data_IF_735664715591
#
_entry.id   IF_735664715591
#
_cell.length_a   1.000
_cell.length_b   1.000
_cell.length_c   1.000
_cell.angle_alpha   90.00
_cell.angle_beta   90.00
_cell.angle_gamma   90.00
#
_symmetry.space_group_name_H-M   'P 1'
#
loop_
_entity.id
_entity.type
_entity.pdbx_description
1 polymer ?
#
# COMPACT_ATOMS: atom_id res chain seq x y z
N UNK A 1 54.90 65.31 -49.17
CA UNK A 1 54.35 65.97 -47.97
C UNK A 1 53.08 65.73 -47.33
N UNK A 2 53.02 65.65 -46.00
CA UNK A 2 52.23 64.57 -45.32
C UNK A 2 51.02 65.11 -45.77
N UNK A 3 49.65 63.87 -45.68
CA UNK A 3 48.85 63.36 -44.19
C UNK A 3 47.82 62.89 -45.02
N UNK A 4 48.28 60.98 -44.58
CA UNK A 4 47.27 60.86 -42.97
C UNK A 4 46.18 60.84 -43.02
N UNK A 5 45.13 59.65 -43.32
CA UNK A 5 43.98 59.24 -42.39
C UNK A 5 43.15 58.37 -43.30
N UNK A 6 43.32 56.73 -43.61
CA UNK A 6 42.99 55.55 -42.42
C UNK A 6 40.86 55.12 -42.61
N UNK A 7 40.89 53.88 -42.17
CA UNK A 7 40.09 53.60 -43.39
C UNK A 7 38.61 52.51 -42.64
N UNK A 8 38.08 51.97 -43.13
CA UNK A 8 37.39 51.28 -42.91
C UNK A 8 35.51 51.00 -42.94
N UNK A 9 35.32 50.67 -43.91
CA UNK A 9 33.97 49.44 -44.68
C UNK A 9 33.04 49.02 -43.20
N UNK A 10 32.04 48.79 -43.67
CA UNK A 10 31.17 47.62 -43.66
C UNK A 10 30.39 47.70 -42.14
N UNK A 11 29.19 48.16 -42.38
CA UNK A 11 27.95 48.24 -41.11
C UNK A 11 27.57 47.28 -41.82
N UNK A 12 26.90 45.90 -40.82
CA UNK A 12 25.87 44.91 -40.12
C UNK A 12 25.69 43.94 -41.39
N UNK A 13 26.12 42.88 -40.68
CA UNK A 13 25.13 41.92 -40.93
C UNK A 13 24.70 40.68 -39.85
N UNK A 14 23.32 40.96 -39.74
CA UNK A 14 22.41 40.22 -38.34
C UNK A 14 23.01 38.68 -38.34
N UNK A 15 23.31 38.41 -36.84
CA UNK A 15 23.42 37.21 -36.39
C UNK A 15 21.59 36.83 -36.26
N UNK A 16 21.42 35.36 -37.38
CA UNK A 16 20.06 34.54 -36.73
C UNK A 16 20.94 33.66 -35.80
N UNK A 17 20.83 34.30 -34.42
CA UNK A 17 21.16 33.39 -33.23
C UNK A 17 19.09 33.17 -33.06
N UNK A 18 18.86 31.76 -33.23
CA UNK A 18 17.92 31.08 -33.68
C UNK A 18 17.57 30.60 -31.71
N UNK A 19 16.97 30.93 -31.15
CA UNK A 19 16.50 29.59 -29.80
C UNK A 19 16.69 28.60 -30.10
N UNK A 20 17.18 27.96 -29.55
CA UNK A 20 17.00 26.23 -29.24
C UNK A 20 16.12 25.51 -28.53
N UNK A 21 14.70 26.36 -28.50
CA UNK A 21 13.81 25.80 -27.23
C UNK A 21 13.59 24.22 -27.46
N UNK A 22 14.26 23.38 -26.47
CA UNK A 22 14.47 22.58 -26.31
C UNK A 22 13.19 22.19 -25.22
N UNK A 23 12.07 21.28 -25.40
CA UNK A 23 11.25 21.26 -24.75
C UNK A 23 11.56 19.88 -24.02
N UNK A 24 12.28 20.34 -22.75
CA UNK A 24 12.36 18.96 -21.91
C UNK A 24 11.33 18.50 -21.48
N UNK A 25 10.05 17.64 -22.59
CA UNK A 25 8.82 16.53 -22.16
C UNK A 25 8.59 15.89 -20.66
N UNK A 26 9.46 16.65 -19.67
CA UNK A 26 9.06 15.67 -17.92
C UNK A 26 7.95 15.01 -18.10
N UNK A 27 8.56 13.57 -18.65
CA UNK A 27 7.28 12.28 -18.03
C UNK A 27 7.39 12.17 -16.52
N UNK A 28 6.41 13.34 -16.28
CA UNK A 28 5.93 13.18 -14.47
C UNK A 28 5.75 11.71 -14.72
N UNK A 29 6.17 10.78 -14.14
CA UNK A 29 5.84 9.54 -13.41
C UNK A 29 4.27 9.63 -12.68
N UNK A 30 3.61 8.86 -12.59
CA UNK A 30 2.51 9.17 -12.19
C UNK A 30 2.74 8.62 -10.50
N UNK A 31 2.75 9.60 -9.52
CA UNK A 31 2.95 9.40 -8.29
C UNK A 31 1.63 8.68 -7.63
N UNK A 32 1.70 7.25 -7.48
CA UNK A 32 0.96 6.25 -6.54
C UNK A 32 0.82 7.03 -5.38
N UNK A 33 -0.37 7.42 -5.46
CA UNK A 33 -0.95 7.90 -3.77
C UNK A 33 -0.72 6.46 -3.21
N UNK A 34 0.19 6.36 -2.53
CA UNK A 34 0.23 5.55 -1.27
C UNK A 34 -1.04 5.43 -0.41
N UNK A 35 -1.64 4.65 -0.70
CA UNK A 35 -2.87 4.50 0.51
C UNK A 35 -2.39 4.55 2.16
N UNK A 36 -4.02 5.05 2.99
CA UNK A 36 -3.57 4.46 4.08
C UNK A 36 -3.18 3.13 4.45
N UNK A 37 -2.31 2.84 5.63
CA UNK A 37 -2.72 1.47 6.08
C UNK A 37 -3.79 1.31 6.95
N UNK A 38 -4.50 0.14 6.62
CA UNK A 38 -5.88 -0.01 6.83
C UNK A 38 -5.98 -0.53 8.10
N UNK A 39 -5.26 -1.16 8.35
CA UNK A 39 -4.91 -1.92 9.92
C UNK A 39 -4.59 -0.23 11.08
N UNK A 40 -3.86 0.26 11.11
CA UNK A 40 -3.54 1.40 11.53
C UNK A 40 -4.78 2.24 11.88
N UNK A 41 -5.16 2.38 10.23
CA UNK A 41 -6.77 3.28 10.37
C UNK A 41 -7.77 2.92 11.00
N UNK A 42 -7.71 1.07 11.21
CA UNK A 42 -9.13 0.96 11.62
C UNK A 42 -8.43 0.94 13.04
N UNK A 43 -7.39 0.84 13.62
CA UNK A 43 -6.85 1.07 15.09
C UNK A 43 -6.74 2.66 15.67
N UNK A 44 -6.86 3.15 14.85
CA UNK A 44 -6.76 5.07 14.86
C UNK A 44 -8.32 5.52 15.84
N UNK A 45 -8.91 4.63 14.45
CA UNK A 45 -10.75 5.08 14.64
C UNK A 45 -11.64 4.93 15.06
N UNK A 46 -11.59 2.95 15.14
CA UNK A 46 -12.48 2.23 15.12
C UNK A 46 -11.81 1.16 16.39
N UNK A 47 -10.55 1.27 16.73
CA UNK A 47 -10.68 -0.05 17.48
C UNK A 47 -10.83 0.04 19.34
N UNK A 48 -10.82 1.38 20.02
CA UNK A 48 -11.38 1.83 20.91
C UNK A 48 -12.79 1.29 21.44
N UNK A 49 -13.26 0.88 20.65
CA UNK A 49 -14.93 0.73 20.54
C UNK A 49 -15.28 -0.58 20.40
N UNK A 50 -14.46 -1.16 18.95
CA UNK A 50 -14.88 -2.29 18.51
C UNK A 50 -13.33 -3.21 18.56
N UNK A 51 -12.30 -2.94 19.51
CA UNK A 51 -11.68 -4.20 19.26
C UNK A 51 -10.77 -4.20 18.01
N UNK A 52 -10.14 -4.49 17.79
CA UNK A 52 -9.30 -5.17 16.48
C UNK A 52 -9.98 -5.80 15.19
N UNK A 53 -9.62 -5.52 14.25
CA UNK A 53 -10.15 -5.66 12.91
C UNK A 53 -10.48 -7.01 12.91
N UNK A 54 -9.87 -8.12 12.84
CA UNK A 54 -9.83 -9.00 12.95
C UNK A 54 -10.86 -10.15 13.71
N UNK A 55 -10.82 -9.43 15.02
CA UNK A 55 -11.84 -9.72 16.30
C UNK A 55 -13.39 -8.95 15.67
N UNK A 56 -13.16 -8.07 15.12
CA UNK A 56 -14.78 -7.03 14.65
C UNK A 56 -15.52 -8.10 13.34
N UNK A 57 -14.40 -8.53 12.35
CA UNK A 57 -14.57 -9.33 11.02
C UNK A 57 -15.35 -10.49 11.45
N UNK A 58 -14.80 -11.05 12.29
CA UNK A 58 -15.10 -12.28 12.88
C UNK A 58 -16.82 -12.19 13.26
N UNK A 59 -17.13 -11.30 14.00
CA UNK A 59 -18.69 -11.06 14.33
C UNK A 59 -19.69 -10.33 12.93
N UNK A 60 -18.86 -10.56 11.76
CA UNK A 60 -19.61 -10.24 10.78
C UNK A 60 -19.69 -11.66 9.81
N UNK A 61 -21.23 -11.69 9.17
CA UNK A 61 -21.96 -13.09 8.83
C UNK A 61 -22.33 -12.87 7.35
N UNK A 62 -22.05 -13.76 6.66
CA UNK A 62 -22.62 -13.59 5.22
C UNK A 62 -24.63 -13.73 5.17
N UNK A 63 -24.63 -13.15 4.61
CA UNK A 63 -26.05 -13.07 3.74
C UNK A 63 -26.29 -12.48 2.66
N UNK A 64 -27.30 -13.72 2.04
CA UNK A 64 -27.34 -13.11 0.84
C UNK A 64 -26.31 -13.06 -0.21
N UNK A 65 -24.49 -13.34 -0.04
CA UNK A 65 -23.56 -12.48 -0.52
C UNK A 65 -23.05 -11.59 0.18
N UNK A 66 -23.82 -10.64 0.76
CA UNK A 66 -23.30 -9.89 1.09
C UNK A 66 -22.62 -10.05 3.10
N UNK A 67 -21.97 -9.29 3.69
CA UNK A 67 -21.61 -9.63 4.49
C UNK A 67 -22.13 -8.31 5.50
N UNK A 68 -22.76 -8.88 6.81
CA UNK A 68 -23.99 -8.24 7.54
C UNK A 68 -23.45 -8.66 9.27
N UNK A 69 -23.82 -7.56 9.64
CA UNK A 69 -23.66 -7.48 11.45
C UNK A 69 -24.21 -8.45 11.90
N UNK A 70 -23.86 -9.26 12.77
CA UNK A 70 -25.30 -10.32 13.46
C UNK A 70 -25.83 -9.91 14.55
N UNK A 71 -25.47 -8.37 14.98
CA UNK A 71 -26.20 -7.27 15.83
C UNK A 71 -27.18 -6.25 15.17
N UNK A 72 -27.55 -5.39 15.48
CA UNK A 72 -28.92 -4.61 15.10
C UNK A 72 -28.42 -3.30 13.95
N UNK A 73 -26.85 -3.25 13.79
CA UNK A 73 -26.58 -2.28 13.01
C UNK A 73 -26.51 -3.05 11.50
N UNK A 74 -27.39 -3.34 10.74
CA UNK A 74 -26.91 -3.65 10.06
C UNK A 74 -25.76 -3.85 8.98
N UNK A 75 -26.11 -3.21 7.31
CA UNK A 75 -24.95 -3.51 6.50
C UNK A 75 -23.76 -2.83 7.11
N UNK A 76 -22.36 -3.53 7.07
CA UNK A 76 -20.94 -3.25 7.36
C UNK A 76 -20.63 -1.87 6.48
N UNK A 77 -21.04 -2.00 4.94
CA UNK A 77 -20.68 -0.98 4.06
C UNK A 77 -21.13 0.71 4.93
N UNK A 78 -22.73 0.47 4.69
CA UNK A 78 -23.31 1.42 5.63
C UNK A 78 -22.78 2.36 7.39
N UNK A 79 -22.53 1.19 7.68
CA UNK A 79 -21.58 1.20 9.03
C UNK A 79 -20.44 2.09 8.92
N UNK A 80 -19.59 1.92 8.19
CA UNK A 80 -18.14 2.40 7.71
C UNK A 80 -18.10 3.94 7.22
N UNK A 81 -19.47 4.20 6.18
CA UNK A 81 -19.88 5.58 5.76
C UNK A 81 -19.78 6.47 6.56
N UNK A 82 -20.90 5.77 8.00
CA UNK A 82 -20.90 6.90 8.49
C UNK A 82 -20.38 6.76 10.20
N UNK A 83 -19.08 6.29 9.88
CA UNK A 83 -18.41 5.59 11.16
C UNK A 83 -16.93 6.01 11.59
N UNK A 84 -16.61 7.37 10.75
CA UNK A 84 -15.13 7.76 10.98
C UNK A 84 -14.02 7.25 9.93
N UNK A 85 -14.27 6.61 9.09
CA UNK A 85 -12.89 6.67 7.70
C UNK A 85 -13.30 7.64 6.73
N UNK A 86 -12.34 8.13 6.62
CA UNK A 86 -12.30 8.85 5.02
C UNK A 86 -13.25 8.30 4.17
N UNK A 87 -13.94 8.91 3.21
CA UNK A 87 -15.07 8.44 2.04
C UNK A 87 -14.47 7.62 0.98
N UNK A 88 -13.05 8.05 0.32
CA UNK A 88 -12.17 6.82 -0.20
C UNK A 88 -11.48 5.74 0.39
N UNK A 89 -12.01 5.89 1.63
CA UNK A 89 -11.47 4.19 2.70
C UNK A 89 -12.27 3.58 3.19
N UNK A 90 -13.45 3.94 3.03
CA UNK A 90 -14.82 2.96 3.39
C UNK A 90 -14.37 1.68 2.84
N UNK A 91 -14.56 1.70 0.92
CA UNK A 91 -14.55 0.29 0.39
C UNK A 91 -13.44 -0.48 0.39
N UNK A 92 -12.14 0.23 0.56
CA UNK A 92 -10.92 -0.74 0.90
C UNK A 92 -10.63 -1.05 2.53
N UNK A 93 -11.40 -0.58 3.59
CA UNK A 93 -11.49 -0.90 4.83
C UNK A 93 -12.64 -2.07 4.44
N UNK A 94 -13.59 -2.03 4.25
CA UNK A 94 -14.78 -2.82 3.67
C UNK A 94 -14.43 -3.97 3.02
N UNK A 95 -13.37 -4.13 2.74
CA UNK A 95 -12.54 -5.23 1.42
C UNK A 95 -11.94 -6.02 2.23
N UNK A 96 -10.89 -5.07 3.05
CA UNK A 96 -10.25 -5.87 4.11
C UNK A 96 -11.15 -6.30 5.32
N UNK A 97 -11.88 -5.67 5.98
CA UNK A 97 -13.22 -6.66 6.67
C UNK A 97 -13.31 -7.90 6.15
N UNK A 98 -13.82 -8.02 5.09
CA UNK A 98 -14.55 -9.31 4.31
C UNK A 98 -13.56 -9.93 3.79
N UNK A 99 -11.96 -9.75 3.73
CA UNK A 99 -10.97 -10.42 3.47
C UNK A 99 -10.39 -11.39 5.32
N UNK A 100 -10.72 -10.63 5.91
CA UNK A 100 -10.36 -11.20 7.46
C UNK A 100 -11.33 -11.78 8.07
N UNK A 101 -12.54 -11.92 7.69
CA UNK A 101 -13.74 -12.39 7.97
C UNK A 101 -14.19 -14.04 7.39
N UNK A 102 -13.56 -14.08 6.31
CA UNK A 102 -13.26 -15.25 5.17
C UNK A 102 -11.98 -15.79 5.58
N UNK A 103 -10.84 -15.49 6.59
CA UNK A 103 -9.92 -16.15 7.03
C UNK A 103 -9.54 -16.74 8.39
N UNK A 104 -9.43 -18.03 8.34
CA UNK A 104 -9.23 -18.52 9.61
C UNK A 104 -8.15 -17.71 10.04
N UNK A 105 -8.30 -17.75 12.18
CA UNK A 105 -7.79 -17.23 12.66
C UNK A 105 -6.26 -17.79 12.82
N UNK A 106 -5.67 -18.68 11.92
CA UNK A 106 -4.64 -19.06 12.17
C UNK A 106 -3.26 -18.78 12.45
N UNK A 107 -3.10 -16.90 12.52
CA UNK A 107 -1.91 -16.62 12.31
C UNK A 107 -1.81 -16.21 13.74
N UNK A 108 -2.45 -15.93 14.56
CA UNK A 108 -2.69 -15.71 16.07
C UNK A 108 -2.46 -17.23 16.81
N UNK A 109 -3.21 -18.33 16.40
CA UNK A 109 -2.75 -19.20 16.65
C UNK A 109 -1.51 -20.20 16.40
N UNK A 110 -0.54 -19.86 15.62
CA UNK A 110 0.29 -20.44 14.84
C UNK A 110 1.50 -20.02 15.05
N UNK A 111 1.46 -18.22 14.83
CA UNK A 111 2.69 -17.48 15.07
C UNK A 111 2.50 -16.72 16.42
N UNK A 112 1.51 -16.42 16.55
CA UNK A 112 1.38 -15.60 17.86
C UNK A 112 2.29 -15.62 19.30
N UNK A 113 2.58 -16.67 19.23
CA UNK A 113 4.02 -16.88 20.20
C UNK A 113 5.27 -16.02 20.02
N UNK A 114 5.47 -15.39 19.12
CA UNK A 114 6.74 -14.77 17.94
C UNK A 114 6.57 -13.27 17.92
N UNK A 115 4.89 -13.94 17.44
CA UNK A 115 4.35 -12.38 16.35
C UNK A 115 3.14 -11.78 17.15
N UNK A 116 3.00 -10.38 17.20
CA UNK A 116 2.07 -9.89 17.98
C UNK A 116 0.40 -9.98 16.81
N UNK A 117 0.69 -9.88 15.67
CA UNK A 117 0.10 -9.98 14.59
C UNK A 117 0.56 -9.50 13.49
N UNK A 118 -0.20 -9.75 12.36
CA UNK A 118 -0.09 -10.37 10.85
C UNK A 118 0.03 -9.06 10.74
N UNK A 119 -0.40 -7.90 10.38
CA UNK A 119 0.06 -6.27 10.23
C UNK A 119 0.98 -5.97 10.43
N UNK A 120 0.92 -6.25 12.22
CA UNK A 120 2.67 -5.70 12.75
C UNK A 120 3.55 -6.37 12.25
N UNK A 121 3.68 -7.67 11.85
CA UNK A 121 4.75 -8.16 11.30
C UNK A 121 4.80 -7.57 9.81
N UNK A 122 4.12 -7.37 9.07
CA UNK A 122 4.65 -7.06 7.83
C UNK A 122 5.09 -5.58 8.19
N UNK A 123 4.45 -4.53 8.66
CA UNK A 123 4.75 -3.45 8.67
C UNK A 123 6.18 -3.57 9.11
N UNK A 124 6.68 -4.17 10.15
CA UNK A 124 8.42 -4.20 10.49
C UNK A 124 9.23 -5.06 9.39
N UNK A 125 8.52 -6.45 9.01
CA UNK A 125 9.59 -7.54 8.10
C UNK A 125 9.64 -7.32 6.62
N UNK A 126 8.44 -6.73 6.43
CA UNK A 126 8.32 -6.81 5.08
C UNK A 126 7.76 -5.03 4.48
N UNK A 127 8.70 -5.84 2.57
CA UNK A 127 7.99 -4.34 2.04
C UNK A 127 7.72 -4.36 0.79
N UNK A 128 7.51 -3.67 -0.08
CA UNK A 128 7.09 -4.06 -1.76
C UNK A 128 8.54 -3.56 -2.29
N UNK A 129 9.07 -4.64 -3.53
CA UNK A 129 10.49 -4.18 -4.42
C UNK A 129 9.72 -4.58 -5.51
N UNK A 130 9.48 -4.04 -6.61
CA UNK A 130 9.31 -4.66 -7.85
C UNK A 130 7.38 -5.29 -8.15
N UNK A 131 6.88 -4.42 -7.57
CA UNK A 131 5.75 -4.58 -7.18
C UNK A 131 5.31 -6.02 -5.76
N UNK A 132 5.98 -6.49 -5.76
CA UNK A 132 5.94 -7.79 -5.09
C UNK A 132 6.51 -7.90 -3.72
N UNK A 133 5.92 -7.92 -2.38
CA UNK A 133 6.26 -8.32 -0.91
C UNK A 133 7.15 -8.90 -0.68
N UNK A 134 8.54 -8.47 -0.31
CA UNK A 134 9.94 -9.45 -0.14
C UNK A 134 10.28 -8.78 1.61
N UNK A 135 10.61 -9.69 2.23
CA UNK A 135 11.35 -9.65 3.62
C UNK A 135 12.33 -8.18 3.97
N UNK A 136 12.70 -7.05 4.17
CA UNK A 136 13.25 -5.94 4.37
C UNK A 136 14.78 -6.11 4.81
N UNK A 137 14.83 -7.12 5.40
CA UNK A 137 16.32 -7.38 6.06
C UNK A 137 17.24 -8.06 4.70
N UNK A 138 16.76 -8.86 3.74
CA UNK A 138 17.10 -10.08 3.06
C UNK A 138 17.05 -10.08 1.57
N UNK A 139 15.56 -8.75 1.28
CA UNK A 139 15.21 -9.18 -0.03
C UNK A 139 14.57 -10.34 -0.59
N UNK A 140 14.41 -11.46 0.20
CA UNK A 140 13.95 -12.53 -0.35
C UNK A 140 12.18 -13.00 -0.04
N UNK A 141 11.96 -13.68 -1.56
CA UNK A 141 10.24 -13.66 -1.38
C UNK A 141 9.52 -13.97 -0.10
N UNK A 142 8.49 -13.78 0.53
CA UNK A 142 7.93 -13.88 1.77
C UNK A 142 7.70 -15.68 1.70
N UNK A 143 7.39 -16.15 0.76
CA UNK A 143 7.76 -17.96 0.34
C UNK A 143 8.83 -18.48 0.64
N UNK A 144 9.80 -17.49 0.37
CA UNK A 144 11.35 -17.82 0.73
C UNK A 144 11.75 -18.32 2.19
N UNK A 145 11.43 -16.85 2.63
CA UNK A 145 11.28 -16.95 3.76
C UNK A 145 10.22 -17.43 5.14
N UNK A 146 9.18 -18.09 4.36
CA UNK A 146 8.22 -19.35 5.25
C UNK A 146 9.07 -20.22 5.11
N UNK A 147 9.33 -20.96 3.87
CA UNK A 147 10.42 -22.28 3.76
C UNK A 147 11.75 -22.44 4.28
N UNK A 148 12.17 -21.35 5.24
CA UNK A 148 12.60 -21.64 6.09
C UNK A 148 12.59 -21.45 7.71
N UNK A 149 11.78 -20.98 7.73
CA UNK A 149 10.99 -20.45 9.30
C UNK A 149 10.23 -21.25 9.90
N UNK A 150 10.98 -21.80 10.89
CA UNK A 150 10.15 -23.07 12.28
C UNK A 150 10.07 -24.24 12.04
N UNK A 151 10.40 -24.30 10.60
CA UNK A 151 9.74 -25.95 9.77
C UNK A 151 8.48 -26.35 9.24
N UNK A 152 7.53 -24.91 9.12
CA UNK A 152 6.47 -24.98 8.43
C UNK A 152 5.80 -26.04 7.38
N UNK A 153 4.81 -26.79 7.56
CA UNK A 153 4.62 -28.11 6.49
C UNK A 153 4.30 -26.80 4.99
N UNK A 154 3.97 -27.48 3.99
CA UNK A 154 4.05 -26.81 2.53
C UNK A 154 2.28 -26.09 3.00
N UNK A 155 1.71 -27.00 3.59
CA UNK A 155 0.53 -26.56 3.64
C UNK A 155 0.06 -25.65 4.50
N UNK A 156 0.85 -25.08 5.54
CA UNK A 156 1.27 -24.26 6.35
C UNK A 156 1.36 -22.88 5.47
N UNK A 157 2.72 -23.27 4.37
CA UNK A 157 2.99 -22.09 3.50
C UNK A 157 2.28 -21.59 2.46
N UNK A 158 1.53 -22.59 2.05
CA UNK A 158 0.46 -22.57 0.90
C UNK A 158 -0.48 -20.78 2.04
N UNK A 159 -0.28 -21.46 3.00
CA UNK A 159 -1.89 -20.45 3.90
C UNK A 159 -1.31 -19.41 4.24
N UNK A 160 -0.61 -19.23 4.86
CA UNK A 160 0.72 -17.84 5.08
C UNK A 160 1.15 -17.22 4.65
N UNK A 161 2.07 -17.70 2.95
CA UNK A 161 2.25 -17.17 2.11
C UNK A 161 0.91 -16.06 1.19
N UNK A 162 -0.05 -16.03 0.97
CA UNK A 162 -1.49 -15.84 0.30
C UNK A 162 -1.69 -14.83 1.05
N UNK A 163 -1.52 -15.19 2.66
CA UNK A 163 -2.35 -14.13 3.76
C UNK A 163 -1.56 -12.86 4.12
N UNK A 164 -0.12 -12.95 4.16
CA UNK A 164 0.90 -11.95 4.34
C UNK A 164 0.83 -11.25 3.30
N UNK A 165 0.67 -11.88 1.88
CA UNK A 165 0.96 -11.06 0.94
C UNK A 165 -0.14 -10.02 0.61
N UNK A 166 -1.47 -10.44 1.30
CA UNK A 166 -2.53 -9.82 1.20
C UNK A 166 -2.21 -9.16 2.61
N UNK A 167 -2.38 -8.62 3.20
CA UNK A 167 -1.91 -8.12 4.84
C UNK A 167 -0.84 -6.89 4.41
N UNK A 168 0.15 -7.19 2.90
CA UNK A 168 1.36 -6.44 2.71
C UNK A 168 0.30 -5.05 1.45
N UNK A 169 -0.38 -6.03 0.67
CA UNK A 169 -0.88 -4.93 0.63
C UNK A 169 -2.27 -3.65 0.86
N UNK A 170 -2.83 -4.37 2.24
CA UNK A 170 -3.54 -3.46 2.96
C UNK A 170 -2.71 -2.55 3.81
N UNK A 171 -1.85 -2.94 4.75
CA UNK A 171 -0.76 -1.99 4.89
C UNK A 171 0.17 -0.83 4.54
N UNK A 172 0.99 -1.64 3.03
CA UNK A 172 1.79 -0.65 2.75
C UNK A 172 0.80 0.31 1.61
N UNK A 173 -0.18 -0.48 0.49
CA UNK A 173 -0.92 0.22 -0.46
C UNK A 173 -0.08 0.69 -1.47
N UNK A 174 0.91 -0.36 -2.24
CA UNK A 174 1.57 0.94 -2.89
C UNK A 174 1.05 0.84 -4.63
#
# INVERSE_FOLDING_TARGET
MRLRQRPGLTTRLRGLTGPALILCLAMAAPARAAGLDLHWLWDDRCAECHGHSSEFARRLTWRSGELVLAHPIGDPLHFLRHHYPPADEVEPLYRMLQAQAATPPRFQVECGGCHDNAASLVRNAIRFRDGAPVMADSGRSVSDALAMHRGLTEEQRQFFGPLLTRVAREVHRP
#
